data_IF_641040392346
#
_entry.id   IF_641040392346
#
_cell.length_a   1.000
_cell.length_b   1.000
_cell.length_c   1.000
_cell.angle_alpha   90.00
_cell.angle_beta   90.00
_cell.angle_gamma   90.00
#
_symmetry.space_group_name_H-M   'P 1'
#
loop_
_entity.id
_entity.type
_entity.pdbx_description
1 polymer ?
#
# COMPACT_ATOMS: atom_id res chain seq x y z
N UNK A 1 -1.73 30.28 5.24
CA UNK A 1 -2.75 29.64 4.73
C UNK A 1 -3.14 27.84 4.46
N UNK A 2 -2.94 27.74 3.07
CA UNK A 2 -2.75 26.92 2.48
C UNK A 2 -2.02 25.44 2.67
N UNK A 3 -0.58 26.31 2.66
CA UNK A 3 0.72 25.34 3.24
C UNK A 3 0.34 24.64 4.41
N UNK A 4 -0.29 25.24 5.36
CA UNK A 4 -0.39 24.86 6.57
C UNK A 4 -1.74 24.00 7.26
N UNK A 5 -2.76 24.39 5.99
CA UNK A 5 -4.19 23.24 5.83
C UNK A 5 -3.42 21.86 5.58
N UNK A 6 -2.76 21.96 4.49
CA UNK A 6 -1.94 20.95 3.70
C UNK A 6 -1.40 20.05 4.70
N UNK A 7 -0.16 20.80 5.80
CA UNK A 7 0.68 20.12 6.42
C UNK A 7 -0.03 19.14 7.55
N UNK A 8 -0.80 20.44 8.02
CA UNK A 8 -1.90 19.54 9.19
C UNK A 8 -2.41 18.45 8.93
N UNK A 9 -3.15 18.45 7.48
CA UNK A 9 -4.00 17.26 6.99
C UNK A 9 -3.01 16.61 6.85
N UNK A 10 -1.70 15.98 6.44
CA UNK A 10 -0.54 15.02 6.31
C UNK A 10 -0.41 14.52 7.42
N UNK A 11 0.20 15.34 8.80
CA UNK A 11 0.22 15.04 9.65
C UNK A 11 -1.02 14.12 10.35
N UNK A 12 -2.01 14.28 10.28
CA UNK A 12 -3.20 13.32 10.60
C UNK A 12 -2.84 12.69 10.10
N UNK A 13 -2.91 12.09 9.12
CA UNK A 13 -2.95 10.82 8.23
C UNK A 13 -1.96 10.40 8.46
N UNK A 14 -0.80 10.77 8.57
CA UNK A 14 0.46 10.08 9.24
C UNK A 14 0.13 9.24 11.07
N UNK A 15 -0.17 9.93 11.81
CA UNK A 15 -0.77 9.62 13.01
C UNK A 15 -1.96 8.50 12.96
N UNK A 16 -2.86 8.70 11.93
CA UNK A 16 -3.80 7.63 11.85
C UNK A 16 -3.17 6.42 11.28
N UNK A 17 -2.02 6.35 10.40
CA UNK A 17 -1.63 5.30 10.10
C UNK A 17 -0.64 4.84 11.29
N UNK A 18 -0.20 5.34 12.00
CA UNK A 18 1.14 4.79 13.37
C UNK A 18 -0.52 3.99 14.09
N UNK A 19 -1.23 4.96 14.34
CA UNK A 19 -1.78 4.69 15.61
C UNK A 19 -3.04 3.05 14.92
N UNK A 20 -3.37 3.28 13.89
CA UNK A 20 -3.95 2.09 13.25
C UNK A 20 -2.72 0.72 13.37
N UNK A 21 -1.46 0.81 12.90
CA UNK A 21 -1.35 0.01 13.27
C UNK A 21 -0.43 -0.56 14.58
N UNK A 22 -0.40 0.12 15.28
CA UNK A 22 -0.09 -0.26 16.80
C UNK A 22 -1.41 -0.64 17.37
N UNK A 23 -2.82 -0.14 17.38
CA UNK A 23 -3.79 -0.75 18.07
C UNK A 23 -5.25 -1.47 16.91
N UNK A 24 -5.07 -0.73 16.17
CA UNK A 24 -6.10 -1.57 15.02
C UNK A 24 -7.20 -0.07 14.80
N UNK A 25 -8.15 0.10 14.22
CA UNK A 25 -8.88 0.99 13.82
C UNK A 25 -10.07 1.79 15.21
N UNK A 26 -10.01 0.83 16.15
CA UNK A 26 -10.80 1.20 17.59
C UNK A 26 -9.75 2.34 18.17
N UNK A 27 -9.43 3.56 17.42
CA UNK A 27 -8.91 4.73 17.98
C UNK A 27 -9.64 5.86 17.56
N UNK A 28 -10.08 6.51 18.94
CA UNK A 28 -10.40 8.01 18.71
C UNK A 28 -10.03 9.30 17.86
N UNK A 29 -10.71 9.81 17.27
CA UNK A 29 -10.23 11.12 16.40
C UNK A 29 -9.31 12.04 16.97
N UNK A 30 -10.22 12.21 18.87
CA UNK A 30 -9.38 12.81 19.30
C UNK A 30 -7.53 12.17 19.86
N UNK A 31 -7.59 11.08 19.35
CA UNK A 31 -6.31 10.38 19.94
C UNK A 31 -5.24 10.66 18.59
N UNK A 32 -5.49 10.73 17.50
CA UNK A 32 -5.65 11.00 16.32
C UNK A 32 -4.93 12.28 16.58
N UNK A 33 -5.13 13.56 16.44
CA UNK A 33 -5.48 14.54 17.34
C UNK A 33 -4.24 15.52 18.03
N UNK A 34 -4.21 14.74 19.10
CA UNK A 34 -3.04 14.76 20.01
C UNK A 34 -1.88 13.87 19.35
N UNK A 35 -1.78 12.34 18.66
CA UNK A 35 -0.58 12.29 18.27
C UNK A 35 -0.07 13.39 16.91
N UNK A 36 -0.93 13.84 16.74
CA UNK A 36 -0.72 14.64 15.15
C UNK A 36 -0.66 15.85 15.58
N UNK A 37 -0.43 16.25 16.99
CA UNK A 37 -0.04 17.74 17.76
C UNK A 37 -0.65 18.84 16.92
N UNK A 38 -2.20 18.29 16.99
CA UNK A 38 -3.40 19.24 15.96
C UNK A 38 -4.40 19.19 16.67
N UNK A 39 -5.28 20.23 16.34
CA UNK A 39 -6.64 20.76 17.91
C UNK A 39 -7.41 20.02 17.06
N UNK A 40 -8.71 19.96 17.63
CA UNK A 40 -9.27 18.76 17.48
C UNK A 40 -10.51 19.48 16.15
N UNK A 41 -10.67 20.83 16.59
CA UNK A 41 -11.34 21.62 15.32
C UNK A 41 -10.57 21.41 13.96
N UNK A 42 -9.28 21.85 14.28
CA UNK A 42 -8.97 21.35 12.50
C UNK A 42 -8.78 20.00 12.32
N UNK A 43 -8.85 18.78 13.08
CA UNK A 43 -9.25 17.75 12.64
C UNK A 43 -10.52 17.53 11.90
N UNK A 44 -11.79 17.77 12.47
CA UNK A 44 -13.41 17.38 12.41
C UNK A 44 -13.25 18.14 10.73
N UNK A 45 -12.86 19.28 10.97
CA UNK A 45 -12.65 20.39 9.65
C UNK A 45 -12.03 19.62 8.17
N UNK A 46 -10.73 18.99 8.40
CA UNK A 46 -10.26 18.12 7.21
C UNK A 46 -10.81 16.63 6.93
N UNK A 47 -11.16 15.87 8.48
CA UNK A 47 -11.94 14.95 8.60
C UNK A 47 -13.29 15.00 9.37
N UNK A 48 -14.49 15.10 8.85
CA UNK A 48 -15.46 14.92 9.43
C UNK A 48 -15.96 13.80 9.94
N UNK A 49 -15.79 12.67 9.49
CA UNK A 49 -16.13 11.53 9.90
C UNK A 49 -14.80 10.47 9.98
N UNK A 50 -14.53 9.52 10.84
CA UNK A 50 -13.81 8.33 10.88
C UNK A 50 -13.24 7.69 9.34
N UNK A 51 -14.54 7.48 8.81
CA UNK A 51 -14.61 6.71 7.63
C UNK A 51 -13.56 7.34 6.85
N UNK A 52 -13.98 8.60 7.05
CA UNK A 52 -13.01 9.97 6.19
C UNK A 52 -11.53 9.68 5.83
N UNK A 53 -11.25 9.81 7.54
CA UNK A 53 -9.91 9.54 8.12
C UNK A 53 -9.50 8.48 7.33
N UNK A 54 -10.03 7.51 7.70
CA UNK A 54 -10.01 6.27 7.42
C UNK A 54 -9.07 5.98 5.70
N UNK A 55 -10.16 6.16 4.94
CA UNK A 55 -10.55 6.43 3.66
C UNK A 55 -8.43 7.36 3.23
N UNK A 56 -8.64 8.19 3.47
CA UNK A 56 -7.31 9.27 3.31
C UNK A 56 -6.50 8.56 3.54
N UNK A 57 -6.14 7.82 4.95
CA UNK A 57 -4.96 6.66 5.36
C UNK A 57 -4.76 5.81 4.92
N UNK A 58 -5.65 4.74 4.08
CA UNK A 58 -5.59 4.02 3.24
C UNK A 58 -5.26 4.29 2.11
N UNK A 59 -5.44 5.44 1.21
CA UNK A 59 -5.37 6.25 -0.02
C UNK A 59 -3.71 6.44 -0.04
N UNK A 60 -2.85 6.67 1.23
CA UNK A 60 -1.88 6.90 1.31
C UNK A 60 -0.69 6.40 1.25
N UNK A 61 -1.44 5.22 1.81
CA UNK A 61 -0.86 3.82 1.80
C UNK A 61 -0.56 3.21 0.49
N UNK A 62 -1.56 3.54 -0.63
CA UNK A 62 -1.40 3.13 -1.82
C UNK A 62 -0.78 3.98 -2.44
N UNK A 63 -0.61 5.21 -2.52
CA UNK A 63 0.13 6.51 -3.10
C UNK A 63 1.65 6.05 -2.82
N UNK A 64 1.85 5.86 -1.31
CA UNK A 64 3.03 5.58 -1.13
C UNK A 64 3.83 4.04 -2.01
N UNK A 65 3.31 3.18 -1.42
CA UNK A 65 3.69 2.09 -2.55
C UNK A 65 3.66 2.33 -3.97
N UNK A 66 3.02 3.07 -4.92
CA UNK A 66 2.84 3.47 -6.00
C UNK A 66 4.81 4.09 -6.27
N UNK A 67 4.55 5.46 -5.71
CA UNK A 67 5.55 5.89 -5.45
C UNK A 67 6.69 5.12 -5.36
N UNK A 68 6.92 4.60 -4.43
CA UNK A 68 8.48 3.78 -4.37
C UNK A 68 8.61 3.14 -5.85
N UNK A 69 7.95 2.77 -6.51
CA UNK A 69 8.70 2.31 -7.98
C UNK A 69 9.02 3.32 -8.54
N UNK A 70 9.06 4.46 -8.98
CA UNK A 70 9.90 5.19 -9.58
C UNK A 70 11.38 5.33 -8.36
N UNK A 71 11.26 5.86 -7.09
CA UNK A 71 12.86 5.74 -6.53
C UNK A 71 13.17 4.62 -6.51
N UNK A 72 12.78 3.30 -6.56
CA UNK A 72 13.34 1.74 -6.71
C UNK A 72 14.12 1.81 -8.20
N UNK A 73 13.51 1.96 -9.45
CA UNK A 73 13.99 1.80 -10.41
C UNK A 73 15.13 3.22 -10.62
N UNK A 74 14.79 4.44 -10.41
CA UNK A 74 15.63 5.07 -10.63
C UNK A 74 17.35 4.55 -9.59
N UNK A 75 17.44 3.80 -8.86
CA UNK A 75 18.31 3.62 -8.27
C UNK A 75 18.82 2.02 -8.03
N UNK A 76 17.82 0.89 -8.52
CA UNK A 76 18.34 -0.29 -8.59
C UNK A 76 18.33 -0.80 -9.98
N UNK A 77 18.58 -2.31 -10.38
CA UNK A 77 18.47 -2.97 -11.36
C UNK A 77 16.30 -3.47 -11.23
N UNK A 78 16.03 -3.08 -11.95
CA UNK A 78 14.32 -3.40 -12.60
C UNK A 78 13.78 -4.55 -12.10
N UNK A 79 14.86 -5.84 -11.86
CA UNK A 79 14.46 -7.05 -10.95
C UNK A 79 14.85 -7.18 -9.54
N UNK A 80 15.72 -6.23 -9.19
CA UNK A 80 15.96 -6.01 -8.07
C UNK A 80 14.65 -4.60 -6.95
N UNK A 81 13.99 -4.06 -7.85
CA UNK A 81 13.62 -3.14 -7.95
C UNK A 81 12.13 -3.38 -8.06
N UNK A 82 11.43 -4.79 -8.87
CA UNK A 82 10.20 -5.27 -8.41
C UNK A 82 10.30 -6.18 -7.39
N UNK A 83 11.58 -6.74 -7.00
CA UNK A 83 11.60 -7.32 -5.67
C UNK A 83 11.56 -6.65 -4.79
N UNK A 84 12.00 -5.66 -4.39
CA UNK A 84 12.09 -4.31 -3.49
C UNK A 84 10.68 -3.93 -3.01
N UNK A 85 9.98 -3.51 -4.42
CA UNK A 85 8.41 -3.21 -4.34
C UNK A 85 7.65 -4.38 -3.82
N UNK A 86 7.99 -5.40 -4.21
CA UNK A 86 7.05 -6.47 -3.43
C UNK A 86 7.11 -6.57 -2.12
N UNK A 87 8.31 -6.39 -1.28
CA UNK A 87 8.61 -6.41 0.23
C UNK A 87 7.80 -5.50 0.67
N UNK A 88 7.38 -4.01 -0.04
CA UNK A 88 6.93 -3.47 0.17
C UNK A 88 4.94 -3.47 0.32
N UNK A 89 5.14 -4.12 -0.79
CA UNK A 89 3.55 -5.11 -1.21
C UNK A 89 3.17 -5.25 0.34
N UNK A 90 3.68 -6.20 1.35
CA UNK A 90 3.85 -7.26 2.56
C UNK A 90 3.30 -6.05 3.43
N UNK A 91 4.00 -5.17 3.47
CA UNK A 91 3.62 -3.62 4.55
C UNK A 91 2.64 -3.03 4.24
N UNK A 92 1.82 -3.08 2.74
CA UNK A 92 0.86 -2.60 2.86
C UNK A 92 0.03 -3.32 2.86
N UNK A 93 0.37 -4.78 2.80
CA UNK A 93 -0.92 -5.85 2.67
C UNK A 93 -1.10 -5.90 5.08
N UNK A 94 -0.29 -5.38 5.84
CA UNK A 94 -0.08 -5.62 6.76
C UNK A 94 -1.19 -4.24 7.60
N UNK A 95 -1.02 -3.20 6.80
CA UNK A 95 -1.54 -2.25 6.68
C UNK A 95 -2.90 -1.90 6.70
N UNK A 96 -3.46 -2.49 5.71
CA UNK A 96 -4.72 -2.48 5.05
C UNK A 96 -5.46 -3.65 5.75
N UNK A 97 -4.26 -4.53 6.62
CA UNK A 97 -5.27 -6.02 7.49
C UNK A 97 -5.61 -5.20 9.16
N UNK A 98 -4.59 -4.15 9.25
CA UNK A 98 -5.13 -3.58 10.25
C UNK A 98 -6.27 -2.66 10.76
N UNK A 99 -6.40 -1.67 9.03
CA UNK A 99 -7.56 -0.89 9.02
C UNK A 99 -8.99 -2.14 8.04
N UNK A 100 -8.90 -3.54 8.20
CA UNK A 100 -10.21 -4.18 7.79
C UNK A 100 -11.53 -3.69 7.88
N UNK A 101 -11.83 -3.98 9.20
CA UNK A 101 -13.42 -3.44 10.00
C UNK A 101 -13.42 -1.93 9.19
N UNK A 102 -12.47 -1.17 9.40
CA UNK A 102 -12.78 0.30 9.26
C UNK A 102 -13.07 -0.02 7.75
N UNK A 103 -12.12 0.02 6.67
CA UNK A 103 -12.17 -0.32 5.44
C UNK A 103 -13.52 -0.76 4.64
N UNK A 104 -14.47 -1.79 5.64
CA UNK A 104 -15.77 -2.25 5.39
C UNK A 104 -16.56 -1.40 5.31
N UNK A 105 -16.54 -0.45 6.35
CA UNK A 105 -17.98 1.11 6.41
C UNK A 105 -17.07 1.56 5.51
N UNK A 106 -16.01 2.09 4.85
CA UNK A 106 -16.06 2.91 3.60
C UNK A 106 -16.52 2.56 2.93
N UNK A 107 -16.35 0.97 1.98
CA UNK A 107 -16.65 0.55 1.20
C UNK A 107 -18.39 0.07 1.30
N UNK A 108 -19.29 -0.24 2.39
CA UNK A 108 -20.35 0.41 2.37
C UNK A 108 -21.09 1.35 2.24
N UNK A 109 -20.25 2.47 2.25
CA UNK A 109 -20.62 4.34 2.07
C UNK A 109 -20.52 4.33 0.82
N UNK A 110 -20.09 3.23 -0.14
CA UNK A 110 -20.41 3.63 -1.33
C UNK A 110 -19.01 3.60 -2.18
N UNK A 111 -17.80 3.88 -1.60
CA UNK A 111 -16.49 4.48 -1.82
C UNK A 111 -15.88 3.24 -2.81
N UNK A 112 -15.15 3.92 -3.87
CA UNK A 112 -14.59 2.77 -4.83
C UNK A 112 -13.29 2.84 -4.56
N UNK A 113 -12.92 2.60 -3.23
CA UNK A 113 -11.20 2.57 -2.73
C UNK A 113 -10.55 1.69 -3.08
N UNK A 114 -11.35 -0.08 -3.26
CA UNK A 114 -10.31 -0.72 -3.75
C UNK A 114 -10.11 -1.03 -5.00
N UNK A 115 -11.15 -0.46 -6.11
CA UNK A 115 -11.01 -0.26 -7.42
C UNK A 115 -9.70 0.57 -7.78
N UNK A 116 -9.26 1.61 -6.94
CA UNK A 116 -9.02 2.68 -7.18
C UNK A 116 -7.22 2.21 -7.07
N UNK A 117 -7.31 1.73 -5.80
CA UNK A 117 -6.01 0.68 -5.24
C UNK A 117 -5.44 -0.23 -6.10
N UNK A 118 -6.28 -0.95 -6.63
CA UNK A 118 -6.03 -2.16 -7.43
C UNK A 118 -5.90 -1.30 -8.90
N UNK A 119 -6.02 -0.42 -9.37
CA UNK A 119 -6.08 0.08 -10.81
C UNK A 119 -4.75 0.73 -10.53
N UNK A 120 -4.06 1.12 -9.81
CA UNK A 120 -2.93 2.25 -9.16
C UNK A 120 -1.80 0.70 -9.22
N UNK A 121 -2.37 -0.42 -8.44
CA UNK A 121 -1.14 -0.92 -8.31
C UNK A 121 -0.55 -1.76 -9.50
N UNK A 122 -1.88 -2.16 -10.32
CA UNK A 122 -2.03 -2.66 -11.56
C UNK A 122 -0.66 -2.28 -12.77
N UNK A 123 -0.96 -0.20 -12.56
CA UNK A 123 -0.25 0.63 -13.12
C UNK A 123 1.16 0.27 -13.10
N UNK A 124 1.22 0.36 -11.47
CA UNK A 124 2.96 0.51 -11.11
C UNK A 124 3.71 -1.05 -11.00
N UNK A 125 3.01 -2.46 -11.14
CA UNK A 125 3.14 -3.50 -11.52
C UNK A 125 3.42 -3.59 -13.41
N UNK A 126 2.73 -3.09 -13.81
CA UNK A 126 2.87 -2.58 -15.19
C UNK A 126 4.45 -2.15 -15.83
N UNK A 127 4.80 -0.90 -15.12
CA UNK A 127 5.52 -0.10 -15.32
C UNK A 127 7.14 -0.88 -14.99
N UNK A 128 6.83 -1.66 -13.77
CA UNK A 128 8.31 -2.30 -13.42
C UNK A 128 8.54 -3.84 -14.10
N UNK A 129 7.67 -4.48 -14.59
CA UNK A 129 7.84 -5.16 -15.12
C UNK A 129 7.98 -5.15 -16.60
N UNK A 130 8.04 -4.17 -17.28
CA UNK A 130 7.91 -3.74 -18.58
C UNK A 130 9.62 -3.19 -18.42
N UNK A 131 10.19 -2.79 -17.30
CA UNK A 131 11.98 -1.78 -17.36
C UNK A 131 12.51 -3.26 -17.40
N UNK A 132 11.87 -4.01 -16.18
CA UNK A 132 12.50 -5.45 -16.30
C UNK A 132 12.41 -6.52 -17.76
N UNK A 133 12.03 -6.21 -18.32
CA UNK A 133 11.80 -6.81 -19.92
C UNK A 133 12.56 -6.20 -20.64
N UNK A 134 12.80 -5.03 -20.26
CA UNK A 134 13.73 -4.18 -21.23
C UNK A 134 15.10 -4.40 -21.01
N UNK A 135 15.34 -4.53 -19.88
CA UNK A 135 16.58 -5.26 -19.06
C UNK A 135 17.18 -6.24 -19.13
N UNK A 136 16.14 -7.19 -19.81
CA UNK A 136 16.52 -8.77 -20.31
C UNK A 136 16.36 -9.47 -18.86
N UNK A 137 16.04 -8.75 -17.57
CA UNK A 137 16.40 -9.73 -15.81
C UNK A 137 14.62 -9.76 -15.88
N UNK A 138 13.41 -9.65 -16.44
CA UNK A 138 12.16 -10.26 -16.62
C UNK A 138 11.73 -10.87 -17.58
N UNK A 139 11.21 -12.09 -17.56
CA UNK A 139 10.66 -13.19 -19.01
C UNK A 139 9.45 -11.54 -19.52
N UNK A 140 9.28 -11.31 -20.96
CA UNK A 140 8.24 -10.57 -21.47
C UNK A 140 7.20 -10.58 -21.85
N UNK A 141 6.75 -12.39 -21.38
CA UNK A 141 5.67 -12.61 -21.94
C UNK A 141 4.67 -13.30 -20.42
N UNK A 142 5.06 -12.03 -19.58
CA UNK A 142 3.99 -12.06 -18.29
C UNK A 142 3.00 -10.79 -18.31
N UNK A 143 1.79 -10.80 -18.14
CA UNK A 143 0.62 -9.68 -17.92
C UNK A 143 0.69 -9.04 -16.67
N UNK A 144 0.85 -8.13 -16.01
CA UNK A 144 0.69 -7.10 -14.54
C UNK A 144 -0.09 -7.65 -14.42
N UNK A 145 -1.33 -7.93 -14.29
CA UNK A 145 -2.53 -8.26 -14.32
C UNK A 145 -2.27 -9.91 -13.90
N UNK A 146 -1.49 -11.23 -14.20
CA UNK A 146 -1.60 -12.19 -13.30
C UNK A 146 -0.71 -11.98 -12.28
N UNK A 147 0.89 -11.36 -12.79
CA UNK A 147 1.29 -11.19 -11.50
C UNK A 147 0.97 -10.23 -10.48
N UNK A 148 -0.42 -9.70 -10.64
CA UNK A 148 -1.18 -9.08 -9.96
C UNK A 148 -2.13 -9.70 -9.02
N UNK A 149 -2.30 -11.05 -9.50
CA UNK A 149 -3.26 -11.69 -8.82
C UNK A 149 -2.50 -12.83 -8.15
N UNK A 150 -1.59 -12.81 -8.50
CA UNK A 150 -0.44 -14.17 -7.78
C UNK A 150 -0.54 -13.14 -6.68
N UNK A 151 0.07 -11.80 -6.45
CA UNK A 151 0.68 -11.47 -5.41
C UNK A 151 -1.10 -11.59 -4.58
N UNK A 152 -1.94 -11.29 -4.70
CA UNK A 152 -2.95 -11.11 -4.02
C UNK A 152 -3.54 -12.89 -3.18
N UNK A 153 -2.36 -13.79 -3.37
CA UNK A 153 -2.49 -14.97 -2.58
C UNK A 153 -2.13 -14.12 -0.85
N UNK A 154 -1.32 -13.70 -0.96
CA UNK A 154 -1.00 -12.99 0.14
C UNK A 154 -2.21 -12.94 1.26
N UNK A 155 -3.24 -12.44 0.60
CA UNK A 155 -4.66 -11.89 1.62
C UNK A 155 -5.37 -13.21 2.20
N UNK A 156 -4.96 -14.52 1.63
CA UNK A 156 -5.60 -15.38 2.01
C UNK A 156 -4.92 -16.44 2.97
N UNK A 157 -3.31 -15.58 3.27
CA UNK A 157 -2.99 -16.21 4.90
C UNK A 157 -3.67 -15.92 5.89
N UNK A 158 -3.54 -16.65 6.43
CA UNK A 158 -4.38 -16.44 7.97
C UNK A 158 -3.54 -15.41 8.44
N UNK A 159 -4.25 -14.42 9.82
CA UNK A 159 -3.97 -13.51 10.56
C UNK A 159 -2.90 -14.11 11.64
N UNK A 160 -1.70 -15.28 11.61
CA UNK A 160 -0.94 -15.69 12.51
C UNK A 160 0.11 -15.02 12.79
N UNK A 161 0.68 -14.92 13.92
CA UNK A 161 2.48 -14.60 13.72
C UNK A 161 3.41 -15.24 12.88
N UNK A 162 3.88 -14.42 11.51
CA UNK A 162 5.14 -14.66 11.11
C UNK A 162 3.88 -14.91 9.57
N UNK A 163 3.04 -14.70 9.15
CA UNK A 163 2.53 -14.58 8.00
C UNK A 163 3.07 -13.18 7.09
N UNK A 164 3.69 -12.35 7.40
CA UNK A 164 4.05 -11.76 6.74
C UNK A 164 5.39 -12.43 5.89
N UNK A 165 6.06 -13.70 6.90
CA UNK A 165 7.29 -13.82 6.29
C UNK A 165 6.80 -15.00 5.49
N UNK A 166 5.66 -15.44 5.66
CA UNK A 166 5.45 -16.21 5.07
C UNK A 166 5.03 -15.78 3.40
N UNK A 167 4.28 -14.91 3.37
CA UNK A 167 3.85 -14.05 2.48
C UNK A 167 5.12 -13.21 1.37
N UNK A 168 6.55 -12.93 2.41
CA UNK A 168 7.78 -12.77 1.47
C UNK A 168 7.85 -14.28 1.01
N UNK A 169 7.96 -15.22 1.50
CA UNK A 169 8.22 -16.64 0.75
C UNK A 169 7.90 -16.95 -0.78
N UNK A 170 6.37 -16.40 -0.80
CA UNK A 170 5.48 -16.46 -1.63
C UNK A 170 6.20 -16.11 -3.33
N UNK A 171 5.89 -14.05 -2.47
CA UNK A 171 6.60 -13.42 -3.36
C UNK A 171 7.88 -13.70 -3.94
N UNK A 172 8.85 -14.64 -3.05
CA UNK A 172 10.57 -14.72 -3.64
C UNK A 172 9.90 -15.76 -4.92
N UNK A 173 9.30 -16.79 -4.47
CA UNK A 173 8.76 -17.77 -5.19
C UNK A 173 8.20 -17.30 -7.24
N UNK A 174 7.61 -16.25 -6.57
CA UNK A 174 6.51 -15.67 -8.07
C UNK A 174 8.10 -14.75 -8.82
N UNK A 175 8.65 -14.22 -8.17
CA UNK A 175 10.09 -13.30 -8.48
C UNK A 175 11.11 -14.14 -9.21
N UNK A 176 11.66 -15.46 -8.68
CA UNK A 176 12.07 -16.55 -9.33
C UNK A 176 11.39 -17.18 -10.89
N UNK A 177 9.87 -17.36 -10.51
CA UNK A 177 9.29 -17.60 -11.79
C UNK A 177 9.35 -16.49 -12.97
N UNK A 178 9.44 -15.24 -12.70
CA UNK A 178 9.82 -14.06 -13.16
C UNK A 178 10.98 -13.93 -13.93
N UNK A 179 12.20 -14.26 -13.17
CA UNK A 179 13.10 -14.14 -13.59
C UNK A 179 14.00 -15.67 -14.79
N UNK A 180 13.06 -16.25 -14.28
CA UNK A 180 12.99 -17.85 -15.20
C UNK A 180 12.72 -17.83 -16.60
N UNK A 181 14.03 -17.73 -17.44
CA UNK A 181 13.77 -17.36 -19.11
C UNK A 181 13.53 -15.81 -19.33
N UNK A 182 14.06 -14.90 -18.72
CA UNK A 182 14.28 -13.81 -19.00
C UNK A 182 16.00 -13.99 -19.80
N UNK A 183 15.49 -13.42 -20.67
CA UNK A 183 16.80 -13.33 -22.22
C UNK A 183 17.62 -12.49 -21.22
N UNK A 184 19.15 -13.17 -20.96
CA UNK A 184 20.12 -12.31 -20.66
C UNK A 184 20.69 -11.94 -22.01
#
# INVERSE_FOLDING_TARGET
>A
MRADARRNRDKLIAAAKDLFAETGTDVSLDAVARRAGVGPGTLYRHFPTRDALVEAAYRSEVAELSAAADDLLATRPPDVALADWMDRFVAYAAAKRGMRAALQSVVASGSDIFADARRRNLATLATLLAAGAEAGTIRPDVEAEDVLRATGLVWQLDDQPGWEEQARSMLRLIMDGLRYGASG
#
